data_IF_094813571096
#
_entry.id   IF_094813571096
#
_cell.length_a   1.000
_cell.length_b   1.000
_cell.length_c   1.000
_cell.angle_alpha   90.00
_cell.angle_beta   90.00
_cell.angle_gamma   90.00
#
_symmetry.space_group_name_H-M   'P 1'
#
loop_
_entity.id
_entity.type
_entity.pdbx_description
1 polymer ?
#
# COMPACT_ATOMS: atom_id res chain seq x y z
N UNK A 1 -3.99 -22.55 25.71
CA UNK A 1 -4.77 -21.36 24.90
C UNK A 1 -5.94 -21.68 24.67
N UNK A 2 -5.79 -22.70 23.51
CA UNK A 2 -7.37 -22.97 22.47
C UNK A 2 -8.54 -23.74 23.39
N UNK A 3 -7.95 -24.92 24.55
CA UNK A 3 -8.81 -25.81 25.32
C UNK A 3 -9.49 -25.06 26.45
N UNK A 4 -8.98 -23.66 26.85
CA UNK A 4 -9.60 -23.06 27.92
C UNK A 4 -10.57 -22.10 26.74
N UNK A 5 -10.38 -21.37 25.89
CA UNK A 5 -11.44 -20.79 25.07
C UNK A 5 -12.73 -22.05 24.41
N UNK A 6 -12.21 -22.88 24.73
CA UNK A 6 -13.27 -24.02 23.88
C UNK A 6 -14.28 -24.44 25.21
N UNK A 7 -13.63 -24.76 26.79
CA UNK A 7 -14.29 -24.85 27.49
C UNK A 7 -15.10 -23.83 27.96
N UNK A 8 -14.81 -22.18 27.75
CA UNK A 8 -15.35 -21.54 28.17
C UNK A 8 -16.79 -21.29 27.11
N UNK A 9 -16.68 -21.54 26.11
CA UNK A 9 -17.61 -21.36 24.70
C UNK A 9 -18.58 -22.51 25.53
N UNK A 10 -18.34 -23.51 25.64
CA UNK A 10 -19.02 -24.75 26.57
C UNK A 10 -19.89 -24.17 27.60
N UNK A 11 -19.41 -23.43 28.34
CA UNK A 11 -20.38 -23.23 29.06
C UNK A 11 -21.38 -21.75 28.87
N UNK A 12 -20.85 -21.11 28.21
CA UNK A 12 -21.86 -19.82 27.76
C UNK A 12 -22.95 -20.26 27.17
N UNK A 13 -23.13 -20.97 26.54
CA UNK A 13 -23.71 -22.19 25.53
C UNK A 13 -24.54 -21.20 24.20
N UNK A 14 -24.28 -19.88 24.31
CA UNK A 14 -24.93 -18.90 23.08
C UNK A 14 -23.56 -18.43 22.90
N UNK A 15 -22.27 -18.85 22.44
CA UNK A 15 -21.61 -17.77 22.03
C UNK A 15 -21.20 -18.42 20.13
N UNK A 16 -21.20 -17.84 19.35
CA UNK A 16 -20.77 -18.16 17.39
C UNK A 16 -19.37 -17.39 17.79
N UNK A 17 -18.46 -18.47 17.59
CA UNK A 17 -16.79 -18.15 17.49
C UNK A 17 -17.17 -17.94 16.03
N UNK A 18 -15.86 -16.53 15.36
CA UNK A 18 -15.62 -16.62 14.01
C UNK A 18 -13.92 -16.68 14.20
N UNK A 19 -13.69 -17.69 13.41
CA UNK A 19 -12.28 -18.36 13.25
C UNK A 19 -12.03 -17.46 11.50
N UNK A 20 -10.81 -16.60 11.66
CA UNK A 20 -10.41 -16.34 10.63
C UNK A 20 -9.38 -16.84 9.93
N UNK A 21 -9.08 -17.40 8.62
CA UNK A 21 -8.13 -18.47 8.63
C UNK A 21 -8.42 -19.81 8.76
N UNK A 22 -9.88 -20.38 8.91
CA UNK A 22 -9.96 -21.27 9.66
C UNK A 22 -8.95 -22.89 9.03
N UNK A 23 -8.58 -22.96 7.71
CA UNK A 23 -7.58 -24.07 7.31
C UNK A 23 -6.22 -23.55 8.15
N UNK A 24 -5.71 -23.10 8.80
CA UNK A 24 -4.44 -22.94 9.52
C UNK A 24 -4.86 -23.43 11.55
N UNK A 25 -6.24 -23.60 11.65
CA UNK A 25 -6.59 -24.61 12.52
C UNK A 25 -5.85 -26.00 12.35
N UNK A 26 -6.53 -26.68 11.33
CA UNK A 26 -6.86 -27.54 10.99
C UNK A 26 -5.90 -28.67 10.16
N UNK A 27 -4.91 -27.41 9.32
CA UNK A 27 -4.71 -28.01 8.41
C UNK A 27 -2.82 -28.25 8.82
N UNK A 28 -2.35 -28.27 10.04
CA UNK A 28 -1.36 -27.98 11.06
C UNK A 28 -0.70 -29.21 10.88
N UNK A 29 -1.15 -30.53 10.58
CA UNK A 29 -0.74 -31.91 10.45
C UNK A 29 0.81 -32.46 9.76
N UNK A 30 1.28 -31.57 9.57
CA UNK A 30 2.63 -31.80 8.15
C UNK A 30 3.85 -30.82 8.77
N UNK A 31 3.63 -30.26 9.63
CA UNK A 31 5.11 -29.57 10.29
C UNK A 31 5.13 -30.03 11.51
N UNK A 32 6.26 -30.51 12.32
CA UNK A 32 6.86 -30.54 13.52
C UNK A 32 6.83 -29.24 14.07
N UNK A 33 5.94 -28.96 14.86
CA UNK A 33 5.88 -28.52 16.06
C UNK A 33 4.52 -27.38 16.36
N UNK A 34 3.88 -27.62 15.35
CA UNK A 34 2.82 -26.54 15.14
C UNK A 34 1.95 -27.70 16.40
N UNK A 35 0.97 -26.70 17.13
CA UNK A 35 0.40 -27.36 18.31
C UNK A 35 -0.74 -27.70 17.37
N UNK A 36 -1.45 -29.21 17.26
CA UNK A 36 -2.70 -29.38 16.90
C UNK A 36 -3.97 -29.68 17.55
N UNK A 37 -3.91 -28.50 17.21
CA UNK A 37 -5.58 -27.95 17.38
C UNK A 37 -6.58 -28.51 16.82
N UNK A 38 -6.70 -29.04 15.90
CA UNK A 38 -7.35 -30.03 15.21
C UNK A 38 -8.48 -31.24 16.22
N UNK A 39 -7.00 -31.52 17.01
CA UNK A 39 -7.46 -32.85 17.94
C UNK A 39 -8.55 -32.13 19.31
N UNK A 40 -8.18 -30.85 19.24
CA UNK A 40 -9.26 -30.28 20.67
C UNK A 40 -10.99 -29.63 19.78
N UNK A 41 -9.95 -29.32 18.07
CA UNK A 41 -11.80 -28.30 17.74
C UNK A 41 -12.47 -29.43 17.14
N UNK A 42 -12.20 -31.16 16.49
CA UNK A 42 -13.07 -31.63 15.83
C UNK A 42 -13.90 -32.81 16.88
N UNK A 43 -13.50 -32.77 18.24
CA UNK A 43 -14.93 -33.37 18.55
C UNK A 43 -15.57 -32.69 18.99
N UNK A 44 -15.49 -31.34 19.47
CA UNK A 44 -16.07 -30.19 19.92
C UNK A 44 -17.33 -29.50 18.55
N UNK A 45 -16.52 -29.63 17.52
CA UNK A 45 -17.85 -29.27 16.53
C UNK A 45 -18.59 -30.32 16.24
N UNK A 46 -18.21 -31.84 16.18
CA UNK A 46 -18.58 -32.84 15.92
C UNK A 46 -20.07 -33.15 17.34
N UNK A 47 -19.48 -32.65 18.44
CA UNK A 47 -20.41 -32.90 19.34
C UNK A 47 -21.34 -31.81 19.00
N UNK A 48 -21.54 -30.84 18.48
CA UNK A 48 -22.17 -28.84 18.38
C UNK A 48 -22.03 -28.62 19.83
N UNK A 49 -20.98 -28.90 20.30
CA UNK A 49 -20.32 -28.10 21.64
C UNK A 49 -19.70 -26.77 21.15
N UNK A 50 -19.79 -26.03 20.06
CA UNK A 50 -19.17 -24.97 19.94
C UNK A 50 -19.56 -24.72 18.43
N UNK A 51 -20.45 -23.40 18.60
CA UNK A 51 -20.81 -22.95 16.92
C UNK A 51 -19.24 -22.27 16.81
N UNK A 52 -19.18 -22.60 14.89
CA UNK A 52 -18.24 -21.75 14.69
C UNK A 52 -18.27 -21.13 13.23
N UNK A 53 -18.15 -19.86 12.81
CA UNK A 53 -18.33 -19.20 11.09
C UNK A 53 -16.50 -19.25 11.22
N UNK A 54 -16.22 -19.95 10.56
CA UNK A 54 -14.68 -19.98 9.85
C UNK A 54 -15.06 -19.16 8.35
N UNK A 55 -13.58 -18.49 7.87
CA UNK A 55 -13.51 -17.84 6.77
C UNK A 55 -12.29 -18.81 6.46
N UNK A 56 -12.03 -19.06 5.05
CA UNK A 56 -10.99 -19.53 4.59
C UNK A 56 -11.33 -19.05 1.98
N UNK A 57 -10.11 -19.43 1.97
CA UNK A 57 -10.05 -19.77 0.70
C UNK A 57 -10.55 -20.73 -0.22
N UNK A 58 -10.82 -21.08 -1.01
CA UNK A 58 -11.21 -22.13 -1.84
C UNK A 58 -10.23 -23.14 -2.02
N UNK A 59 -9.19 -23.06 -2.23
CA UNK A 59 -8.29 -23.54 -2.23
C UNK A 59 -7.60 -24.48 -0.82
N UNK A 60 -7.52 -23.42 0.23
CA UNK A 60 -7.51 -24.24 1.34
C UNK A 60 -8.65 -25.13 1.77
N UNK A 61 -9.64 -24.75 1.45
CA UNK A 61 -10.99 -25.32 1.89
C UNK A 61 -10.80 -26.96 1.40
N UNK A 62 -10.60 -26.57 0.35
CA UNK A 62 -10.24 -28.10 -0.75
C UNK A 62 -8.87 -29.03 -0.24
N UNK A 63 -7.86 -28.24 0.06
CA UNK A 63 -6.85 -29.11 0.61
C UNK A 63 -6.62 -29.57 2.17
N UNK A 64 -7.71 -28.83 2.89
CA UNK A 64 -7.57 -29.01 4.46
C UNK A 64 -9.21 -29.49 4.94
N UNK A 65 -10.04 -29.46 4.27
CA UNK A 65 -11.57 -29.21 5.07
C UNK A 65 -11.97 -30.67 4.31
N UNK A 66 -12.05 -30.47 3.17
CA UNK A 66 -12.84 -31.31 1.98
C UNK A 66 -12.61 -32.45 2.38
N UNK A 67 -11.23 -32.77 2.72
CA UNK A 67 -10.68 -34.26 2.61
C UNK A 67 -10.81 -34.75 3.67
N UNK A 68 -11.41 -34.29 4.48
CA UNK A 68 -11.72 -34.61 6.24
C UNK A 68 -12.64 -34.88 6.44
N UNK A 69 -12.94 -36.09 6.63
CA UNK A 69 -14.79 -36.21 6.84
C UNK A 69 -15.53 -36.17 7.93
N UNK A 70 -14.55 -35.89 9.07
CA UNK A 70 -14.95 -35.34 10.18
C UNK A 70 -16.11 -33.77 10.18
N UNK A 71 -14.80 -32.90 9.22
CA UNK A 71 -15.24 -31.32 9.12
C UNK A 71 -16.00 -31.44 8.05
N UNK A 72 -15.96 -31.93 7.14
CA UNK A 72 -16.58 -31.75 5.70
C UNK A 72 -18.69 -31.87 6.46
N UNK A 73 -18.63 -32.74 7.13
CA UNK A 73 -19.84 -33.20 7.45
C UNK A 73 -20.31 -32.43 8.45
N UNK A 74 -19.73 -31.18 9.20
CA UNK A 74 -19.79 -30.45 9.98
C UNK A 74 -19.87 -28.61 9.82
N UNK A 75 -19.44 -28.83 8.61
CA UNK A 75 -19.35 -27.04 7.61
C UNK A 75 -20.40 -27.40 6.63
N UNK A 76 -21.23 -26.12 6.69
CA UNK A 76 -22.16 -25.89 5.62
C UNK A 76 -21.22 -24.93 4.56
N UNK A 77 -20.75 -24.97 3.73
CA UNK A 77 -20.27 -24.01 2.74
C UNK A 77 -20.99 -22.84 1.86
N UNK A 78 -20.63 -21.73 1.88
CA UNK A 78 -21.16 -20.33 1.86
C UNK A 78 -19.97 -20.18 1.10
N UNK A 79 -20.61 -19.99 -0.17
CA UNK A 79 -19.89 -19.35 -1.49
C UNK A 79 -19.88 -17.41 -1.21
N UNK A 80 -19.13 -16.97 -1.19
CA UNK A 80 -18.38 -15.72 -1.02
C UNK A 80 -17.97 -15.16 -2.35
N UNK A 81 -18.68 -14.58 -3.04
CA UNK A 81 -17.89 -14.33 -4.61
C UNK A 81 -17.47 -12.59 -3.64
N UNK A 82 -16.31 -12.02 -4.81
CA UNK A 82 -15.82 -10.89 -4.67
C UNK A 82 -17.07 -9.39 -5.49
N UNK A 83 -17.35 -8.52 -4.78
CA UNK A 83 -18.07 -7.54 -5.22
C UNK A 83 -18.28 -7.07 -6.28
N UNK A 84 -19.18 -6.58 -6.90
CA UNK A 84 -19.31 -5.87 -8.43
C UNK A 84 -18.46 -4.85 -8.16
N UNK A 85 -18.17 -4.38 -9.37
CA UNK A 85 -17.67 -2.97 -9.62
C UNK A 85 -18.89 -1.68 -8.50
N UNK A 86 -19.84 -1.75 -9.12
CA UNK A 86 -20.82 -1.13 -7.64
C UNK A 86 -20.82 -1.16 -6.46
N UNK A 87 -20.77 -2.39 -6.22
CA UNK A 87 -20.72 -2.33 -4.72
C UNK A 87 -19.20 -2.11 -4.10
N UNK A 88 -18.18 -2.28 -4.67
CA UNK A 88 -17.04 -2.11 -4.87
C UNK A 88 -16.80 -0.39 -4.76
N UNK A 89 -17.53 0.86 -5.38
CA UNK A 89 -17.72 2.07 -5.32
C UNK A 89 -18.38 2.06 -4.03
N UNK A 90 -19.81 1.74 -3.56
CA UNK A 90 -20.39 1.88 -2.16
C UNK A 90 -19.22 1.77 -1.33
N UNK A 91 -18.22 0.48 -0.89
CA UNK A 91 -17.50 0.10 -0.26
C UNK A 91 -16.57 1.62 0.30
N UNK A 92 -15.82 1.83 -1.28
CA UNK A 92 -15.06 2.69 -1.12
C UNK A 92 -15.38 4.22 -0.66
N UNK A 93 -16.89 4.43 -0.91
CA UNK A 93 -17.29 5.77 -0.40
C UNK A 93 -17.53 5.60 1.23
N UNK A 94 -18.03 4.38 1.86
CA UNK A 94 -18.34 3.97 3.05
C UNK A 94 -16.88 4.04 3.70
N UNK A 95 -15.42 3.96 3.03
CA UNK A 95 -14.18 4.39 3.63
C UNK A 95 -13.42 5.53 3.57
N UNK A 96 -14.34 6.51 2.26
CA UNK A 96 -13.71 7.97 2.09
C UNK A 96 -13.13 8.55 2.95
N UNK A 97 -14.19 8.95 3.95
CA UNK A 97 -14.12 9.96 5.13
C UNK A 97 -12.49 9.63 5.70
N UNK A 98 -12.62 8.43 6.38
CA UNK A 98 -11.36 7.38 6.72
C UNK A 98 -10.01 7.72 6.64
N UNK A 99 -9.69 7.67 5.25
CA UNK A 99 -9.16 7.66 4.13
C UNK A 99 -8.43 9.07 4.06
N UNK A 100 -9.52 10.07 3.71
CA UNK A 100 -9.39 11.63 3.63
C UNK A 100 -8.59 12.45 4.57
N UNK A 101 -9.25 11.37 5.74
CA UNK A 101 -8.64 11.94 7.27
C UNK A 101 -7.15 11.61 7.48
N UNK A 102 -7.33 10.16 7.16
CA UNK A 102 -5.57 9.85 7.44
C UNK A 102 -4.85 10.64 6.56
N UNK A 103 -5.15 10.54 5.32
CA UNK A 103 -4.12 10.95 4.50
C UNK A 103 -3.74 12.60 4.30
N UNK A 104 -4.96 13.32 4.80
CA UNK A 104 -5.33 14.68 4.83
C UNK A 104 -5.62 15.49 3.36
N UNK A 105 -6.01 14.34 2.31
CA UNK A 105 -6.31 14.53 1.32
C UNK A 105 -7.43 14.54 0.23
N UNK A 106 -8.61 14.70 -0.33
CA UNK A 106 -9.73 14.45 -1.23
C UNK A 106 -9.56 13.39 -1.95
N UNK A 107 -10.03 12.32 -2.01
CA UNK A 107 -10.36 11.80 -3.21
C UNK A 107 -11.87 12.04 -4.35
N UNK A 108 -11.40 12.69 -5.66
CA UNK A 108 -12.46 13.00 -6.31
C UNK A 108 -13.22 11.73 -7.15
N UNK A 109 -14.92 11.75 -7.12
CA UNK A 109 -15.38 9.97 -7.31
C UNK A 109 -15.23 9.60 -8.46
N UNK A 110 -14.35 10.61 -9.77
CA UNK A 110 -13.89 10.07 -11.04
C UNK A 110 -12.75 9.21 -10.55
N UNK A 111 -11.71 9.48 -9.47
CA UNK A 111 -10.18 8.72 -8.69
C UNK A 111 -11.02 7.47 -8.07
N UNK A 112 -12.18 7.81 -7.58
CA UNK A 112 -12.52 6.35 -6.40
C UNK A 112 -12.69 5.28 -7.98
N UNK A 113 -13.85 5.54 -9.18
CA UNK A 113 -14.32 4.73 -10.20
C UNK A 113 -12.81 4.16 -11.10
N UNK A 114 -11.88 5.35 -11.14
CA UNK A 114 -10.56 4.70 -11.86
C UNK A 114 -9.97 3.93 -11.06
N UNK A 115 -9.77 3.52 -9.64
CA UNK A 115 -9.17 2.81 -9.33
C UNK A 115 -10.07 1.77 -9.56
N UNK A 116 -10.99 1.39 -9.68
CA UNK A 116 -11.61 0.08 -9.45
C UNK A 116 -11.86 -0.31 -10.82
N UNK A 117 -11.45 0.46 -12.08
CA UNK A 117 -11.42 -0.03 -13.54
C UNK A 117 -9.81 -0.37 -13.68
N UNK A 118 -9.09 0.68 -13.04
CA UNK A 118 -7.48 0.23 -13.21
C UNK A 118 -6.93 -1.08 -12.72
N UNK A 119 -7.29 -1.51 -11.19
CA UNK A 119 -7.06 -2.34 -10.42
C UNK A 119 -7.68 -3.68 -10.84
N UNK A 120 -8.73 -3.49 -11.39
CA UNK A 120 -9.35 -4.62 -12.13
C UNK A 120 -8.54 -5.38 -13.51
N UNK A 121 -8.49 -4.09 -13.95
CA UNK A 121 -7.76 -4.63 -15.47
C UNK A 121 -6.27 -5.07 -15.25
N UNK A 122 -5.62 -4.44 -14.65
CA UNK A 122 -3.68 -4.45 -14.31
C UNK A 122 -3.24 -5.10 -13.18
N UNK A 123 -4.16 -5.19 -12.24
CA UNK A 123 -3.66 -6.00 -11.02
C UNK A 123 -4.37 -7.33 -10.78
N UNK A 124 -4.09 -7.98 -11.04
CA UNK A 124 -4.05 -9.64 -11.05
C UNK A 124 -3.99 -10.30 -10.22
N UNK A 125 -4.72 -11.49 -9.93
CA UNK A 125 -3.99 -12.40 -9.20
C UNK A 125 -4.80 -12.07 -7.31
N UNK A 126 -5.78 -10.81 -7.51
CA UNK A 126 -6.20 -10.36 -6.13
C UNK A 126 -7.61 -9.63 -6.56
N UNK A 127 -8.90 -9.86 -6.07
CA UNK A 127 -10.14 -9.56 -5.95
C UNK A 127 -10.37 -8.33 -5.53
N UNK A 128 -11.69 -7.93 -6.01
CA UNK A 128 -12.22 -6.65 -5.32
C UNK A 128 -12.91 -7.27 -4.02
N UNK A 129 -12.99 -6.21 -3.23
CA UNK A 129 -12.89 -4.59 -3.20
C UNK A 129 -11.23 -4.59 -2.80
N UNK A 130 -10.09 -5.36 -2.21
CA UNK A 130 -9.10 -4.97 -1.27
C UNK A 130 -8.46 -4.50 -2.59
N UNK A 131 -7.98 -4.78 -3.64
CA UNK A 131 -7.02 -4.24 -4.73
C UNK A 131 -7.60 -3.04 -5.06
N UNK A 132 -8.32 -2.50 -5.16
CA UNK A 132 -9.15 -0.95 -5.16
C UNK A 132 -8.64 -0.10 -4.00
N UNK A 133 -8.73 -0.75 -2.77
CA UNK A 133 -8.82 -0.15 -1.57
C UNK A 133 -7.29 0.21 -1.83
N UNK A 134 -6.45 -0.81 -1.56
CA UNK A 134 -4.84 -0.87 -2.07
C UNK A 134 -4.82 0.69 -2.64
N UNK A 135 -5.12 0.80 -4.16
CA UNK A 135 -4.55 1.65 -5.06
C UNK A 135 -5.41 3.29 -4.49
N UNK A 136 -5.99 3.13 -3.66
CA UNK A 136 -6.81 4.07 -3.10
C UNK A 136 -5.83 5.02 -1.69
N UNK A 137 -5.48 3.95 -1.00
CA UNK A 137 -4.88 4.19 -0.23
C UNK A 137 -2.97 4.68 -0.27
N UNK A 138 -2.65 3.90 -1.37
CA UNK A 138 -1.14 4.35 -2.09
C UNK A 138 -1.49 5.78 -2.38
N UNK A 139 -2.41 6.01 -3.14
CA UNK A 139 -2.43 7.61 -3.80
C UNK A 139 -2.32 8.45 -2.70
N UNK A 140 -3.35 8.36 -2.13
CA UNK A 140 -3.64 9.39 -0.52
C UNK A 140 -2.49 9.56 0.66
N UNK A 141 -1.37 8.32 0.00
CA UNK A 141 -0.01 8.56 0.63
C UNK A 141 1.15 9.30 0.30
N UNK A 142 0.67 8.98 -1.69
CA UNK A 142 1.26 9.93 -2.33
C UNK A 142 1.11 11.15 -2.69
N UNK A 143 0.10 11.55 -2.59
CA UNK A 143 -0.05 12.92 -2.51
C UNK A 143 0.06 13.63 -1.03
N UNK A 144 0.30 12.95 -0.31
CA UNK A 144 0.59 13.43 1.04
C UNK A 144 1.31 13.81 1.35
N UNK A 145 2.76 12.39 0.49
CA UNK A 145 4.12 12.76 0.69
C UNK A 145 4.65 13.94 -0.33
N UNK A 146 4.16 14.18 -1.10
CA UNK A 146 4.27 15.23 -2.22
C UNK A 146 4.18 16.42 -1.31
N UNK A 147 3.27 16.55 -0.93
CA UNK A 147 2.62 17.68 -0.11
C UNK A 147 3.55 18.26 0.78
N UNK A 148 4.32 16.89 1.55
CA UNK A 148 5.16 17.38 2.51
C UNK A 148 6.54 17.42 2.42
N UNK A 149 6.88 17.08 1.29
CA UNK A 149 8.02 17.69 0.79
C UNK A 149 8.16 19.01 0.54
N UNK A 150 9.62 19.62 0.48
CA UNK A 150 10.09 21.19 1.12
C UNK A 150 10.26 21.29 -0.39
N UNK A 151 9.62 22.53 -0.46
CA UNK A 151 10.27 23.30 -1.60
C UNK A 151 11.68 23.22 -2.29
N UNK A 152 12.18 23.13 -3.43
CA UNK A 152 13.85 23.27 -3.53
C UNK A 152 14.35 24.55 -3.31
N UNK A 153 13.86 25.46 -2.98
CA UNK A 153 14.60 26.76 -2.48
C UNK A 153 14.59 26.23 -1.11
N UNK A 154 14.12 25.99 -0.38
CA UNK A 154 14.45 25.52 1.16
C UNK A 154 15.60 24.82 1.10
N UNK A 155 15.67 23.44 0.35
CA UNK A 155 16.98 22.87 -0.02
C UNK A 155 17.94 23.17 -0.06
N UNK A 156 18.16 24.28 -1.25
CA UNK A 156 18.97 24.99 -1.70
C UNK A 156 19.58 25.85 -0.32
N UNK A 157 18.70 26.78 0.45
CA UNK A 157 19.22 27.49 1.14
C UNK A 157 19.72 26.34 2.29
N UNK A 158 19.41 25.53 2.92
CA UNK A 158 19.87 24.40 3.73
C UNK A 158 21.72 24.25 3.59
N UNK A 159 21.74 23.70 2.23
CA UNK A 159 22.81 23.73 1.52
C UNK A 159 24.00 25.01 1.55
N UNK A 160 23.46 25.95 1.53
CA UNK A 160 24.35 27.19 1.23
C UNK A 160 24.68 28.05 3.01
N UNK A 161 23.45 27.18 3.51
CA UNK A 161 23.74 27.38 5.19
C UNK A 161 24.58 26.51 6.00
N UNK A 162 25.14 25.91 5.36
CA UNK A 162 25.59 24.03 6.07
C UNK A 162 27.04 24.87 5.26
N UNK A 163 27.02 24.93 4.15
CA UNK A 163 28.50 25.38 3.27
C UNK A 163 29.02 27.12 3.90
N UNK A 164 28.21 27.91 4.16
CA UNK A 164 28.52 29.46 5.28
C UNK A 164 29.03 29.23 6.64
N UNK A 165 28.39 28.21 7.51
CA UNK A 165 28.36 27.92 8.77
C UNK A 165 29.97 26.67 8.14
N UNK A 166 30.77 25.79 7.99
CA UNK A 166 31.78 25.27 7.34
C UNK A 166 33.29 26.47 7.02
N UNK A 167 32.68 27.53 6.08
CA UNK A 167 33.44 28.78 6.00
C UNK A 167 33.43 29.78 7.61
N UNK A 168 32.55 29.61 7.84
CA UNK A 168 32.98 30.62 9.02
C UNK A 168 33.94 29.52 10.26
N UNK A 169 33.52 28.62 10.37
CA UNK A 169 33.98 27.68 11.22
C UNK A 169 35.98 27.24 10.87
N UNK A 170 36.25 27.45 9.49
CA UNK A 170 37.26 28.01 9.00
C UNK A 170 38.04 29.13 9.29
N UNK A 171 37.37 30.47 8.93
CA UNK A 171 37.69 31.36 9.27
C UNK A 171 38.23 31.64 10.97
N UNK A 172 37.29 31.36 11.69
CA UNK A 172 37.94 30.95 13.02
C UNK A 172 38.93 30.14 13.47
N UNK A 173 39.27 29.01 12.84
CA UNK A 173 40.56 28.12 13.01
C UNK A 173 41.77 29.37 12.22
N UNK A 174 41.29 30.14 11.28
CA UNK A 174 42.81 30.87 10.96
C UNK A 174 42.81 32.24 11.88
N UNK A 175 41.93 32.32 12.91
CA UNK A 175 42.04 33.69 13.81
C UNK A 175 41.08 34.81 12.88
N UNK A 176 40.64 34.71 11.87
CA UNK A 176 40.25 35.52 10.73
C UNK A 176 38.73 36.04 11.43
N UNK A 177 38.41 36.37 12.60
CA UNK A 177 37.75 37.08 13.27
C UNK A 177 36.78 38.00 12.79
N UNK A 178 37.11 38.91 11.54
CA UNK A 178 36.29 39.76 11.29
C UNK A 178 35.67 38.59 9.28
N UNK A 179 36.25 38.18 9.21
CA UNK A 179 35.49 37.01 7.96
C UNK A 179 34.89 35.82 9.04
N UNK A 180 34.80 35.64 10.15
CA UNK A 180 34.04 34.83 10.98
C UNK A 180 32.39 35.57 10.96
N UNK A 181 32.83 36.80 11.78
CA UNK A 181 31.40 37.75 11.83
C UNK A 181 30.94 37.79 10.56
N UNK A 182 31.15 37.79 9.17
CA UNK A 182 30.88 38.57 8.19
C UNK A 182 29.95 37.20 8.23
N UNK A 183 30.51 36.19 7.93
CA UNK A 183 29.97 34.81 7.33
C UNK A 183 28.84 34.43 8.84
N UNK A 184 29.01 34.89 9.76
CA UNK A 184 27.49 34.41 10.68
C UNK A 184 26.41 35.15 10.27
N UNK A 185 26.93 36.56 10.13
CA UNK A 185 25.69 37.65 10.18
C UNK A 185 24.94 37.20 8.95
N UNK A 186 25.68 36.49 7.58
CA UNK A 186 25.25 36.54 6.56
C UNK A 186 24.25 34.87 6.73
N UNK A 187 24.90 33.94 7.66
CA UNK A 187 24.19 32.58 8.13
C UNK A 187 22.58 32.88 8.94
N UNK A 188 22.92 34.07 9.58
CA UNK A 188 21.94 34.53 10.37
C UNK A 188 20.61 34.77 9.66
N UNK A 189 20.95 35.71 8.51
CA UNK A 189 20.58 36.47 7.68
C UNK A 189 19.24 34.96 6.67
N UNK A 190 19.80 34.46 6.24
CA UNK A 190 19.37 32.96 5.47
C UNK A 190 18.69 31.96 6.41
N UNK A 191 19.26 31.88 7.87
CA UNK A 191 18.64 31.26 8.73
C UNK A 191 16.85 31.75 8.83
N UNK A 192 17.30 33.48 9.20
CA UNK A 192 15.78 34.01 8.92
C UNK A 192 14.88 33.87 8.36
N UNK A 193 15.40 34.31 6.82
CA UNK A 193 14.51 33.89 5.58
C UNK A 193 14.23 32.60 5.91
N UNK A 194 15.02 31.28 5.66
CA UNK A 194 14.70 29.87 5.98
C UNK A 194 13.55 29.80 6.75
N UNK A 195 13.34 30.67 7.94
CA UNK A 195 12.62 29.89 8.83
C UNK A 195 11.07 30.65 8.78
N UNK A 196 11.11 31.82 8.12
CA UNK A 196 9.76 32.86 7.58
C UNK A 196 9.56 31.98 6.48
N UNK A 197 10.16 31.31 5.22
CA UNK A 197 9.54 30.70 4.10
C UNK A 197 9.04 29.51 5.01
N UNK A 198 10.10 28.29 5.71
CA UNK A 198 9.30 27.18 6.40
C UNK A 198 8.33 27.94 7.07
N UNK A 199 7.61 28.30 7.47
CA UNK A 199 6.29 29.08 8.22
C UNK A 199 5.29 29.22 7.00
N UNK A 200 5.60 29.67 6.26
CA UNK A 200 4.88 30.53 5.09
C UNK A 200 4.40 28.96 4.61
N UNK A 201 5.35 28.15 4.02
CA UNK A 201 5.15 26.67 3.22
C UNK A 201 4.47 25.53 4.74
N UNK A 202 4.65 25.42 5.96
CA UNK A 202 4.20 24.89 6.60
C UNK A 202 2.68 25.51 7.10
N UNK A 203 2.04 26.83 7.18
CA UNK A 203 0.84 27.01 7.04
C UNK A 203 -0.02 26.55 5.65
N UNK A 204 0.61 27.12 4.36
CA UNK A 204 -0.12 26.67 3.05
C UNK A 204 -0.51 25.33 3.00
N UNK A 205 0.45 24.33 3.40
CA UNK A 205 0.17 22.99 3.20
C UNK A 205 -0.40 22.61 4.68
N UNK A 206 -1.01 23.12 5.66
CA UNK A 206 -1.64 22.82 6.89
C UNK A 206 -3.24 22.93 6.65
N UNK A 207 -3.58 23.26 5.49
CA UNK A 207 -4.98 24.20 4.94
C UNK A 207 -4.55 23.40 2.99
N UNK A 208 -3.85 23.36 2.50
CA UNK A 208 -3.78 22.63 1.55
C UNK A 208 -4.38 20.44 1.43
N UNK A 209 -5.67 20.35 1.74
CA UNK A 209 -6.16 19.24 1.70
C UNK A 209 -5.64 18.81 -0.25
N UNK A 210 -4.57 18.54 -0.50
CA UNK A 210 -4.15 17.83 -1.53
C UNK A 210 -5.33 16.97 -2.10
N UNK A 211 -6.08 16.95 -3.84
CA UNK A 211 -6.84 16.03 -4.29
C UNK A 211 -6.21 15.06 -4.93
N UNK A 212 -6.69 13.88 -4.80
CA UNK A 212 -6.57 12.83 -5.47
C UNK A 212 -7.61 12.69 -7.01
N UNK A 213 -6.70 12.95 -8.24
CA UNK A 213 -7.26 12.42 -9.29
C UNK A 213 -7.07 11.33 -10.49
N UNK A 214 -7.84 11.27 -11.49
CA UNK A 214 -7.84 9.98 -12.44
C UNK A 214 -6.04 9.69 -12.12
N UNK A 215 -5.43 11.09 -12.83
CA UNK A 215 -3.87 10.81 -13.37
C UNK A 215 -3.13 10.22 -12.01
N UNK A 216 -3.32 10.48 -10.44
CA UNK A 216 -2.73 10.17 -9.96
C UNK A 216 -3.05 8.50 -9.47
N UNK A 217 -4.17 7.66 -9.49
CA UNK A 217 -4.22 7.48 -10.00
C UNK A 217 -3.66 6.02 -10.93
N UNK A 218 -3.74 6.37 -12.49
CA UNK A 218 -2.98 5.99 -13.06
C UNK A 218 -1.73 5.49 -13.09
N UNK A 219 -0.98 6.99 -12.27
CA UNK A 219 0.27 6.69 -11.77
C UNK A 219 0.81 5.56 -10.67
N UNK A 220 -0.32 5.35 -9.58
CA UNK A 220 0.19 4.61 -8.66
C UNK A 220 -0.11 3.08 -9.35
N UNK A 221 -0.65 3.10 -10.21
CA UNK A 221 -1.23 1.49 -10.54
C UNK A 221 -0.41 1.34 -11.75
N UNK A 222 0.48 2.38 -12.20
CA UNK A 222 1.27 2.53 -13.12
C UNK A 222 2.48 1.52 -12.45
N UNK A 223 3.29 2.20 -11.34
CA UNK A 223 4.20 2.17 -10.41
C UNK A 223 4.18 0.50 -9.82
N UNK A 224 2.81 -0.17 -8.94
CA UNK A 224 2.34 -0.93 -8.70
C UNK A 224 2.60 -2.04 -9.71
N UNK A 225 2.41 -1.93 -11.34
CA UNK A 225 2.30 -3.27 -12.22
C UNK A 225 3.14 -2.88 -13.07
N UNK A 226 4.44 -2.37 -13.42
CA UNK A 226 5.01 -1.95 -13.94
C UNK A 226 4.56 -1.17 -15.61
N UNK A 227 3.38 -1.62 -15.75
CA UNK A 227 2.89 -0.90 -16.67
C UNK A 227 2.71 0.57 -17.13
N UNK A 228 3.09 1.40 -18.33
CA UNK A 228 2.65 2.78 -18.26
C UNK A 228 0.80 2.90 -18.49
N UNK A 229 0.13 4.02 -17.63
CA UNK A 229 -0.75 3.71 -17.82
C UNK A 229 -1.31 5.29 -18.04
N UNK A 230 -0.24 6.46 -18.01
CA UNK A 230 0.14 7.58 -18.17
C UNK A 230 0.30 8.17 -19.64
N UNK A 231 -0.12 9.12 -20.29
CA UNK A 231 0.25 9.63 -21.27
C UNK A 231 1.75 9.68 -21.62
N UNK A 232 2.39 8.49 -22.23
CA UNK A 232 3.71 8.41 -22.95
C UNK A 232 4.01 9.89 -23.11
N UNK A 233 5.33 10.12 -22.44
CA UNK A 233 5.57 11.71 -22.76
C UNK A 233 6.55 11.05 -23.93
N UNK A 234 6.79 12.07 -24.82
CA UNK A 234 7.11 12.01 -26.24
C UNK A 234 8.61 11.04 -26.02
N UNK A 235 8.98 11.25 -25.16
CA UNK A 235 10.72 10.03 -24.93
C UNK A 235 9.93 8.72 -24.70
N UNK A 236 8.96 8.38 -24.09
CA UNK A 236 8.60 7.54 -24.45
C UNK A 236 7.96 6.69 -25.19
N UNK A 237 7.47 7.12 -25.76
CA UNK A 237 6.66 6.79 -27.38
C UNK A 237 7.79 6.82 -28.46
N UNK A 238 9.09 7.06 -28.21
CA UNK A 238 10.35 7.34 -28.80
C UNK A 238 11.09 6.32 -28.86
N UNK A 239 11.08 5.91 -27.17
CA UNK A 239 11.45 4.65 -26.41
C UNK A 239 11.17 3.31 -27.39
N UNK A 240 9.55 3.26 -27.25
CA UNK A 240 8.86 2.09 -28.18
C UNK A 240 8.97 2.19 -29.76
N UNK A 241 9.09 3.74 -30.03
CA UNK A 241 9.29 3.23 -31.47
C UNK A 241 11.44 2.67 -31.85
N UNK A 242 11.60 2.65 -30.61
CA UNK A 242 13.44 2.32 -30.88
C UNK A 242 13.27 1.09 -30.03
N UNK A 243 12.26 0.23 -29.56
CA UNK A 243 12.42 -1.22 -28.38
C UNK A 243 13.00 -2.14 -29.34
N UNK A 244 12.65 -2.41 -30.51
CA UNK A 244 12.88 -3.81 -31.52
C UNK A 244 14.71 -3.27 -31.63
N UNK A 245 15.01 -1.95 -32.12
CA UNK A 245 16.77 -1.63 -31.93
C UNK A 245 17.29 -1.79 -30.65
N UNK A 246 16.37 -1.47 -29.56
CA UNK A 246 17.40 -1.66 -28.42
C UNK A 246 17.10 -2.91 -28.26
N UNK A 247 16.31 -3.87 -28.74
CA UNK A 247 16.18 -5.18 -27.94
C UNK A 247 17.29 -5.99 -28.78
N UNK A 248 17.60 -5.94 -29.72
CA UNK A 248 18.80 -6.22 -30.94
C UNK A 248 19.88 -5.90 -30.53
N UNK A 249 20.35 -4.66 -29.63
CA UNK A 249 21.62 -4.70 -28.51
C UNK A 249 21.44 -5.73 -27.99
N UNK A 250 21.18 -6.62 -27.53
CA UNK A 250 20.95 -7.57 -25.95
C UNK A 250 20.88 -8.85 -26.72
N UNK A 251 20.19 -9.08 -27.56
CA UNK A 251 19.54 -10.68 -28.17
C UNK A 251 19.40 -10.66 -29.41
N UNK A 252 20.68 -11.87 -29.89
CA UNK A 252 21.56 -11.93 -31.05
C UNK A 252 20.90 -13.57 -31.93
N UNK A 253 20.79 -13.07 -33.07
CA UNK A 253 19.75 -14.27 -34.35
C UNK A 253 18.45 -14.61 -33.92
N UNK A 254 17.48 -13.89 -32.97
CA UNK A 254 16.34 -14.00 -32.78
C UNK A 254 15.33 -13.06 -33.78
N UNK A 255 15.93 -12.42 -34.50
CA UNK A 255 14.93 -11.34 -35.25
C UNK A 255 13.28 -11.68 -35.58
N UNK A 256 12.78 -12.87 -35.83
CA UNK A 256 11.40 -12.85 -36.29
C UNK A 256 10.85 -12.48 -34.51
N UNK A 257 11.17 -12.94 -33.77
CA UNK A 257 10.50 -13.46 -31.95
C UNK A 257 10.83 -11.83 -31.46
N UNK A 258 11.70 -10.94 -31.81
CA UNK A 258 11.81 -9.25 -31.51
C UNK A 258 10.83 -8.64 -32.10
N UNK A 259 10.54 -9.14 -33.24
CA UNK A 259 9.74 -8.35 -34.14
C UNK A 259 7.86 -8.62 -33.82
N UNK A 260 7.89 -9.57 -33.18
CA UNK A 260 6.72 -10.59 -32.74
C UNK A 260 6.12 -10.02 -31.33
N UNK A 261 7.17 -9.43 -30.45
CA UNK A 261 7.19 -8.63 -29.15
C UNK A 261 7.02 -7.40 -28.62
N UNK A 262 8.22 -6.71 -30.16
CA UNK A 262 7.92 -5.20 -30.15
C UNK A 262 6.48 -4.73 -30.26
#
# INVERSE_FOLDING_TARGET
>A
RIKAVINEVRRAKNVVLFIDELHTLVGAGGAEGAIDASNVLKPALARGEVQCIGATTLDEYRKHIEKDGALERRFQTIIVEPPSKEETLDILRGLQDRYEAHHRVRFSDEALFQAIELSTRYITGRCLPDKAIDVVDEAGARVRLKNMTPPPNLTEMEENIEKLQREKDEAVKNADYERAAALRDEAQQLLDEKTLLHKKWYDENKEATGTVDTEIIAEVVSNMTGVPLTRLEKKETQRLLELETELHKTVVSQDEALVAVA
#
